data_IF_120472831108
#
_entry.id   IF_120472831108
#
_cell.length_a   1.000
_cell.length_b   1.000
_cell.length_c   1.000
_cell.angle_alpha   90.00
_cell.angle_beta   90.00
_cell.angle_gamma   90.00
#
_symmetry.space_group_name_H-M   'P 1'
#
loop_
_entity.id
_entity.type
_entity.pdbx_description
1 polymer ?
#
# COMPACT_ATOMS: atom_id res chain seq x y z
N UNK A 1 -3.08 -21.83 23.01
CA UNK A 1 -3.93 -20.83 22.33
C UNK A 1 -5.27 -20.57 22.97
N UNK A 2 -5.59 -20.18 23.54
CA UNK A 2 -7.18 -19.97 24.14
C UNK A 2 -7.63 -18.73 23.19
N UNK A 3 -7.36 -17.56 23.41
CA UNK A 3 -7.61 -16.20 22.92
C UNK A 3 -6.28 -15.22 22.25
N UNK A 4 -7.30 -14.96 21.04
CA UNK A 4 -6.62 -13.72 20.07
C UNK A 4 -7.04 -12.86 19.85
N UNK A 5 -6.36 -11.59 19.70
CA UNK A 5 -6.51 -10.08 19.69
C UNK A 5 -6.26 -9.64 18.29
N UNK A 6 -6.71 -9.16 17.35
CA UNK A 6 -5.91 -8.64 16.70
C UNK A 6 -6.21 -6.82 16.70
N UNK A 7 -5.10 -6.37 16.60
CA UNK A 7 -5.33 -4.54 16.34
C UNK A 7 -4.87 -3.89 15.31
N UNK A 8 -6.31 -3.92 14.48
CA UNK A 8 -6.23 -3.27 13.30
C UNK A 8 -7.16 -3.48 12.33
N UNK A 9 -8.09 -3.19 12.31
CA UNK A 9 -9.62 -2.88 10.90
C UNK A 9 -9.13 -3.21 9.49
N UNK A 10 -7.81 -3.66 9.21
CA UNK A 10 -7.36 -3.76 7.73
C UNK A 10 -7.37 -5.07 7.28
N UNK A 11 -7.39 -5.30 5.89
CA UNK A 11 -7.13 -6.87 4.94
C UNK A 11 -6.30 -7.46 5.82
N UNK A 12 -5.08 -7.36 6.24
CA UNK A 12 -4.68 -8.16 6.41
C UNK A 12 -4.92 -9.14 8.01
N UNK A 13 -5.52 -7.81 9.26
CA UNK A 13 -6.36 -8.61 10.26
C UNK A 13 -7.18 -9.46 9.71
N UNK A 14 -8.18 -9.01 8.46
CA UNK A 14 -9.50 -9.46 8.28
C UNK A 14 -9.13 -11.01 7.93
N UNK A 15 -8.00 -11.08 6.49
CA UNK A 15 -7.09 -12.26 6.18
C UNK A 15 -6.93 -13.29 7.35
N UNK A 16 -6.52 -13.11 8.46
CA UNK A 16 -5.94 -13.82 9.39
C UNK A 16 -6.68 -14.20 9.84
N UNK A 17 -7.83 -13.70 10.55
CA UNK A 17 -9.57 -13.84 11.23
C UNK A 17 -10.00 -15.33 10.54
N UNK A 18 -10.16 -14.80 9.03
CA UNK A 18 -10.76 -15.63 8.38
C UNK A 18 -9.98 -16.69 8.09
N UNK A 19 -8.79 -17.01 8.25
CA UNK A 19 -7.43 -17.88 8.03
C UNK A 19 -8.16 -18.61 9.04
N UNK A 20 -8.10 -18.24 10.53
CA UNK A 20 -7.73 -18.82 11.93
C UNK A 20 -9.19 -19.62 11.89
N UNK A 21 -10.43 -19.14 11.18
CA UNK A 21 -11.74 -19.51 11.68
C UNK A 21 -12.23 -20.67 10.80
N UNK A 22 -11.16 -20.63 9.28
CA UNK A 22 -11.20 -21.32 7.95
C UNK A 22 -10.78 -22.82 8.53
N UNK A 23 -9.43 -23.09 9.10
CA UNK A 23 -8.50 -23.70 9.98
C UNK A 23 -9.03 -24.51 11.02
N UNK A 24 -9.99 -24.21 11.61
CA UNK A 24 -10.90 -24.66 12.80
C UNK A 24 -10.61 -23.91 14.06
N UNK A 25 -9.91 -22.84 14.49
CA UNK A 25 -9.40 -22.69 15.61
C UNK A 25 -11.31 -21.89 15.85
N UNK A 26 -11.58 -22.62 17.37
CA UNK A 26 -12.75 -22.40 18.00
C UNK A 26 -12.73 -21.42 19.72
N UNK A 27 -11.14 -20.97 19.75
CA UNK A 27 -11.02 -20.02 20.51
C UNK A 27 -11.56 -18.42 20.58
N UNK A 28 -11.77 -17.70 21.48
CA UNK A 28 -11.88 -15.98 21.11
C UNK A 28 -11.42 -15.71 20.61
N UNK A 29 -11.91 -14.63 19.48
CA UNK A 29 -11.19 -13.80 18.46
C UNK A 29 -11.96 -12.83 18.55
N UNK A 30 -10.70 -11.34 18.92
CA UNK A 30 -11.88 -9.83 18.91
C UNK A 30 -10.77 -9.05 17.95
N UNK A 31 -11.27 -8.52 16.88
CA UNK A 31 -10.72 -7.58 16.07
C UNK A 31 -11.13 -6.22 16.51
N UNK A 32 -10.36 -5.24 16.69
CA UNK A 32 -9.81 -3.83 17.28
C UNK A 32 -9.85 -3.01 15.79
N UNK A 33 -11.08 -2.06 15.45
CA UNK A 33 -10.93 -0.94 14.35
C UNK A 33 -10.60 0.22 14.79
N UNK A 34 -9.75 0.79 14.47
CA UNK A 34 -9.92 2.27 14.60
C UNK A 34 -11.38 3.10 14.08
N UNK A 35 -10.83 2.65 12.50
CA UNK A 35 -12.14 3.23 11.66
C UNK A 35 -13.47 2.85 11.99
N UNK A 36 -14.54 3.62 11.94
CA UNK A 36 -15.94 2.87 11.99
C UNK A 36 -16.68 1.97 10.88
N UNK A 37 -15.74 1.42 9.90
CA UNK A 37 -16.42 0.74 9.08
C UNK A 37 -15.64 -0.93 9.61
N UNK A 38 -16.17 -1.73 8.69
CA UNK A 38 -15.65 -3.27 8.86
C UNK A 38 -14.59 -3.23 7.90
N UNK A 39 -13.64 -4.20 8.06
CA UNK A 39 -12.42 -4.45 6.95
C UNK A 39 -12.69 -3.80 5.71
N UNK A 40 -12.20 -3.33 5.05
CA UNK A 40 -12.33 -3.15 3.12
C UNK A 40 -10.53 -3.02 2.41
N UNK A 41 -11.02 -3.47 1.63
CA UNK A 41 -10.15 -3.17 0.55
C UNK A 41 -9.58 -1.90 0.10
N UNK A 42 -8.13 -1.73 0.18
CA UNK A 42 -7.67 -0.10 -0.14
C UNK A 42 -7.72 0.50 -1.44
N UNK A 43 -7.25 -1.01 -2.38
CA UNK A 43 -7.11 -0.42 -3.66
C UNK A 43 -8.21 0.27 -4.38
N UNK A 44 -9.26 0.03 -4.31
CA UNK A 44 -10.47 0.76 -5.16
C UNK A 44 -10.94 1.97 -4.63
N UNK A 45 -10.02 2.63 -3.62
CA UNK A 45 -10.47 4.26 -3.00
C UNK A 45 -9.53 4.86 -3.86
N UNK A 46 -8.72 4.49 -5.11
CA UNK A 46 -8.20 5.15 -5.85
C UNK A 46 -7.87 4.99 -7.31
N UNK A 47 -8.78 3.84 -7.59
CA UNK A 47 -9.02 3.80 -8.95
C UNK A 47 -10.97 3.15 -8.84
N UNK A 48 -11.48 2.54 -8.97
CA UNK A 48 -12.89 2.68 -9.15
C UNK A 48 -13.94 3.45 -8.01
N UNK A 49 -13.60 3.45 -6.70
CA UNK A 49 -14.29 4.80 -6.28
C UNK A 49 -14.43 5.82 -6.58
N UNK A 50 -13.31 6.43 -7.09
CA UNK A 50 -13.00 7.49 -7.47
C UNK A 50 -13.13 7.97 -8.74
N UNK A 51 -13.45 7.06 -9.33
CA UNK A 51 -14.33 6.99 -10.75
C UNK A 51 -15.82 6.97 -10.77
N UNK A 52 -16.32 6.83 -9.82
CA UNK A 52 -18.18 7.05 -9.44
C UNK A 52 -18.41 5.97 -9.67
N UNK A 53 -17.62 4.12 -9.61
CA UNK A 53 -18.05 3.31 -9.69
C UNK A 53 -18.96 2.78 -9.23
N UNK A 54 -19.74 2.02 -8.48
CA UNK A 54 -20.93 1.07 -7.31
C UNK A 54 -19.52 0.33 -7.06
N UNK A 55 -18.73 0.11 -6.82
CA UNK A 55 -17.63 -0.60 -6.19
C UNK A 55 -17.57 -1.11 -5.04
N UNK A 56 -18.44 -2.05 -4.27
CA UNK A 56 -18.12 -2.69 -2.85
C UNK A 56 -16.80 -3.22 -2.79
N UNK A 57 -16.21 -2.48 -1.73
CA UNK A 57 -14.57 -2.79 -0.88
C UNK A 57 -14.54 -3.32 -0.03
N UNK A 58 -15.89 -4.39 0.51
CA UNK A 58 -15.52 -5.10 1.93
C UNK A 58 -14.71 -5.72 1.78
N UNK A 59 -13.84 -6.12 2.28
CA UNK A 59 -13.27 -7.86 2.54
C UNK A 59 -13.47 -8.65 3.17
N UNK A 60 -14.74 -8.90 3.76
CA UNK A 60 -15.37 -9.96 4.08
C UNK A 60 -17.05 -9.79 4.04
N UNK A 61 -18.03 -10.50 4.05
CA UNK A 61 -19.31 -10.46 3.79
C UNK A 61 -19.67 -9.76 5.58
N UNK A 62 -20.92 -9.10 5.42
CA UNK A 62 -20.99 -8.41 6.91
C UNK A 62 -21.56 -9.29 7.91
N UNK A 63 -21.94 -10.52 7.33
CA UNK A 63 -22.70 -11.11 8.35
C UNK A 63 -21.61 -12.59 8.73
N UNK A 64 -20.25 -12.41 7.92
CA UNK A 64 -19.13 -13.34 8.24
C UNK A 64 -19.22 -13.07 9.71
N UNK A 65 -18.65 -11.78 10.09
CA UNK A 65 -18.20 -11.67 11.30
C UNK A 65 -19.36 -12.71 12.61
N UNK A 66 -20.17 -12.30 12.54
CA UNK A 66 -21.44 -13.27 13.36
C UNK A 66 -21.46 -14.86 13.09
N UNK A 67 -21.31 -14.99 12.21
CA UNK A 67 -21.62 -16.41 11.70
C UNK A 67 -19.96 -17.25 11.90
N UNK A 68 -19.36 -16.38 12.17
CA UNK A 68 -17.76 -17.13 12.79
C UNK A 68 -17.75 -16.74 13.92
N UNK A 69 -18.59 -16.42 15.09
CA UNK A 69 -18.44 -15.90 16.19
C UNK A 69 -16.97 -15.35 16.37
N UNK A 70 -16.97 -13.91 15.42
CA UNK A 70 -15.82 -12.99 15.66
C UNK A 70 -16.45 -11.84 16.09
N UNK A 71 -15.28 -11.07 17.49
CA UNK A 71 -16.27 -9.84 18.04
C UNK A 71 -15.68 -8.92 17.52
N UNK A 72 -16.03 -8.14 16.35
CA UNK A 72 -15.38 -7.06 15.60
C UNK A 72 -15.86 -5.82 16.02
N UNK A 73 -15.01 -5.19 16.47
CA UNK A 73 -15.18 -3.71 17.30
C UNK A 73 -14.59 -2.65 16.75
N UNK A 74 -15.65 -1.60 15.75
CA UNK A 74 -15.07 -0.84 15.28
C UNK A 74 -15.17 0.82 15.49
N UNK A 75 -14.76 1.74 15.26
CA UNK A 75 -14.66 2.83 16.06
C UNK A 75 -13.96 2.77 17.74
N UNK A 76 -12.91 2.11 17.56
CA UNK A 76 -12.37 1.74 18.48
C UNK A 76 -10.65 1.38 18.46
N UNK A 77 -10.35 2.41 19.21
CA UNK A 77 -8.98 2.30 19.23
C UNK A 77 -7.76 1.99 20.40
N UNK A 78 -6.97 1.00 19.99
CA UNK A 78 -5.80 0.40 21.20
C UNK A 78 -4.95 1.58 21.19
N UNK A 79 -4.83 2.05 22.85
CA UNK A 79 -3.85 2.95 22.91
C UNK A 79 -2.94 2.83 23.69
N UNK A 80 -2.52 1.63 24.19
CA UNK A 80 -1.53 1.20 25.31
C UNK A 80 -1.71 0.02 24.87
N UNK A 81 -0.67 -0.67 25.19
CA UNK A 81 0.39 -2.71 25.30
C UNK A 81 0.92 -2.41 26.65
N UNK A 82 0.38 -3.50 27.36
CA UNK A 82 1.07 -3.71 28.67
C UNK A 82 1.54 -5.61 28.25
N UNK A 83 2.51 -5.57 27.67
CA UNK A 83 2.92 -7.03 27.37
C UNK A 83 3.59 -7.97 28.27
N UNK A 84 3.53 -7.12 29.75
CA UNK A 84 3.93 -7.93 30.88
C UNK A 84 2.56 -8.61 31.16
N UNK A 85 1.45 -8.09 31.62
CA UNK A 85 0.57 -8.27 31.71
C UNK A 85 -0.92 -8.90 30.68
N UNK A 86 0.07 -9.68 28.93
CA UNK A 86 -0.82 -9.11 28.39
C UNK A 86 -2.51 -9.12 27.81
N UNK A 87 -1.94 -7.63 27.68
CA UNK A 87 -3.52 -7.07 27.66
C UNK A 87 -3.21 -5.39 26.68
N UNK A 88 -4.02 -5.31 26.02
CA UNK A 88 -4.03 -4.00 24.88
C UNK A 88 -5.29 -3.16 26.10
N UNK A 89 -5.54 -1.86 25.64
CA UNK A 89 -5.89 -0.81 26.63
C UNK A 89 -6.56 -0.02 25.54
N UNK A 90 -7.95 -0.03 25.24
CA UNK A 90 -8.67 0.55 24.37
C UNK A 90 -9.19 1.64 25.20
N UNK A 91 -9.33 2.91 23.65
CA UNK A 91 -9.89 4.45 24.35
C UNK A 91 -11.23 4.43 25.13
N UNK A 92 -12.09 3.46 24.70
CA UNK A 92 -13.40 3.07 25.76
C UNK A 92 -12.95 3.46 27.14
N UNK A 93 -11.63 2.97 27.31
CA UNK A 93 -11.09 2.64 28.68
C UNK A 93 -11.00 1.12 29.10
N UNK A 94 -11.75 0.40 28.40
CA UNK A 94 -11.65 -1.33 28.27
C UNK A 94 -10.64 -2.07 28.24
N UNK A 95 -10.13 -3.09 28.96
CA UNK A 95 -8.41 -4.06 28.78
C UNK A 95 -9.23 -5.01 27.94
N UNK A 96 -8.61 -5.40 26.87
CA UNK A 96 -8.85 -6.40 26.63
C UNK A 96 -7.53 -7.81 27.02
N UNK A 97 -7.69 -8.58 27.00
CA UNK A 97 -6.41 -9.83 27.48
C UNK A 97 -6.24 -10.15 26.21
N UNK A 98 -5.29 -11.58 25.68
CA UNK A 98 -4.81 -11.77 24.73
C UNK A 98 -3.78 -13.25 25.39
N UNK A 99 -4.00 -13.87 24.73
CA UNK A 99 -3.13 -15.15 24.84
C UNK A 99 -1.66 -14.89 23.31
N UNK A 100 -2.43 -14.45 22.09
CA UNK A 100 -1.45 -13.78 21.05
C UNK A 100 -2.17 -12.81 20.65
N UNK A 101 -1.36 -12.00 20.38
CA UNK A 101 -1.64 -10.67 19.57
C UNK A 101 -1.19 -10.42 18.50
N UNK A 102 -1.77 -10.10 17.36
CA UNK A 102 -1.56 -9.95 15.88
C UNK A 102 -1.57 -8.38 15.94
N UNK A 103 -0.77 -7.48 15.74
CA UNK A 103 -0.48 -5.85 15.32
C UNK A 103 -0.56 -5.81 13.97
N UNK A 104 -1.46 -5.30 13.39
CA UNK A 104 -1.86 -5.29 12.20
C UNK A 104 -2.34 -3.48 11.62
N UNK A 105 -2.13 -2.45 12.52
CA UNK A 105 -1.65 -1.37 12.44
C UNK A 105 -2.08 -0.35 11.13
N UNK A 106 -0.88 -0.90 10.07
CA UNK A 106 -0.75 -0.74 8.92
C UNK A 106 -0.63 1.02 8.96
N UNK A 107 -0.27 1.25 7.99
CA UNK A 107 0.50 2.75 7.64
C UNK A 107 -0.31 3.82 7.76
N UNK A 108 -0.02 5.29 7.50
CA UNK A 108 -0.69 6.62 7.67
C UNK A 108 -0.29 7.05 6.64
N UNK A 109 -0.72 7.66 6.18
CA UNK A 109 -0.40 9.18 4.59
C UNK A 109 1.05 10.00 5.82
N UNK A 110 1.99 10.34 4.76
CA UNK A 110 3.14 10.87 5.43
C UNK A 110 2.48 12.31 5.27
N UNK A 111 2.70 12.72 6.47
CA UNK A 111 2.57 14.69 6.35
C UNK A 111 3.73 15.31 6.50
N UNK A 112 4.07 16.25 5.39
CA UNK A 112 5.32 16.67 5.52
C UNK A 112 5.25 17.89 6.31
N UNK A 113 6.54 17.88 7.01
CA UNK A 113 6.73 19.24 8.09
C UNK A 113 6.53 20.59 6.64
N UNK A 114 5.14 21.01 6.33
CA UNK A 114 5.41 22.41 6.06
C UNK A 114 4.07 23.03 6.04
N UNK A 115 4.32 24.23 6.23
CA UNK A 115 2.77 25.17 6.59
C UNK A 115 2.05 24.84 5.90
N UNK A 116 0.94 24.88 6.08
CA UNK A 116 -0.28 24.24 5.58
C UNK A 116 -0.91 22.73 5.00
N UNK A 117 0.51 21.53 5.18
CA UNK A 117 0.18 20.64 4.94
C UNK A 117 -1.05 19.99 5.67
N UNK A 118 -1.16 19.83 7.01
CA UNK A 118 -2.09 19.44 7.95
C UNK A 118 -3.78 20.02 6.95
N UNK A 119 -3.99 20.99 6.18
CA UNK A 119 -5.18 21.33 5.55
C UNK A 119 -4.89 20.66 4.24
N UNK A 120 -4.30 20.10 3.16
CA UNK A 120 -4.42 19.57 2.59
C UNK A 120 -5.55 18.21 2.37
N UNK A 121 -5.24 17.66 1.20
CA UNK A 121 -6.32 16.38 0.94
C UNK A 121 -5.43 15.17 1.17
N UNK A 122 -5.99 13.93 1.51
CA UNK A 122 -4.83 12.77 1.69
C UNK A 122 -5.90 11.84 1.34
N UNK A 123 -5.17 10.59 0.88
CA UNK A 123 -5.53 9.53 0.80
C UNK A 123 -5.43 7.98 0.95
N UNK A 124 -6.03 8.05 2.31
CA UNK A 124 -6.21 6.42 2.78
C UNK A 124 -7.41 5.44 3.27
N UNK A 125 -8.42 6.44 3.94
CA UNK A 125 -9.45 5.89 4.23
C UNK A 125 -10.53 6.07 3.23
N UNK A 126 -12.05 5.41 3.78
CA UNK A 126 -12.90 5.89 3.08
C UNK A 126 -13.35 7.13 3.53
N UNK A 127 -12.98 8.28 4.28
CA UNK A 127 -13.76 9.26 4.22
C UNK A 127 -12.59 10.09 3.59
N UNK A 128 -11.58 10.01 3.82
CA UNK A 128 -10.41 10.88 2.45
C UNK A 128 -10.41 10.55 0.95
N UNK A 129 -11.26 9.24 0.94
CA UNK A 129 -12.02 8.89 -0.59
C UNK A 129 -12.97 9.90 -0.71
N UNK A 130 -13.75 9.78 -0.05
CA UNK A 130 -15.10 10.91 0.10
C UNK A 130 -14.73 12.57 -0.42
N UNK A 131 -13.79 12.88 0.95
CA UNK A 131 -13.36 13.92 0.42
C UNK A 131 -12.69 14.33 -0.93
N UNK A 132 -11.41 13.33 -1.51
CA UNK A 132 -11.18 13.90 -2.77
C UNK A 132 -11.85 13.55 -3.47
N UNK A 133 -13.03 12.53 -3.74
CA UNK A 133 -14.08 12.50 -4.84
C UNK A 133 -14.85 14.05 -4.56
N UNK A 134 -15.27 14.10 -3.71
CA UNK A 134 -15.62 15.89 -3.73
C UNK A 134 -15.32 16.87 -4.15
N UNK A 135 -13.73 17.13 -3.69
CA UNK A 135 -12.57 17.83 -4.85
C UNK A 135 -12.52 17.71 -6.41
N UNK A 136 -13.15 16.26 -7.00
CA UNK A 136 -12.95 16.03 -8.23
C UNK A 136 -14.69 17.04 -9.34
N UNK A 137 -14.21 18.52 -9.33
CA UNK A 137 -15.46 18.50 -9.86
C UNK A 137 -14.73 19.29 -11.13
N UNK A 138 -16.01 19.03 -12.56
CA UNK A 138 -15.47 19.83 -13.42
C UNK A 138 -14.95 21.70 -13.67
N UNK A 139 -13.97 21.40 -14.25
CA UNK A 139 -13.03 23.08 -14.39
C UNK A 139 -12.26 23.27 -12.39
N UNK A 140 -12.45 22.52 -11.85
CA UNK A 140 -11.56 22.75 -10.64
C UNK A 140 -9.93 22.33 -11.40
N UNK A 141 -9.31 22.83 -9.97
CA UNK A 141 -7.73 22.57 -10.22
C UNK A 141 -7.40 21.65 -8.88
N UNK A 142 -7.10 20.87 -9.40
CA UNK A 142 -5.92 19.92 -8.42
C UNK A 142 -4.66 19.93 -8.43
N UNK A 143 -3.81 20.27 -7.52
CA UNK A 143 -2.65 20.27 -7.21
C UNK A 143 -2.15 19.17 -6.45
N UNK A 144 -1.71 18.18 -7.15
CA UNK A 144 -0.99 16.67 -6.71
C UNK A 144 0.78 16.78 -5.99
N UNK A 145 1.25 16.97 -5.06
CA UNK A 145 2.31 16.78 -4.35
C UNK A 145 2.78 15.45 -4.65
N UNK A 146 3.79 15.31 -5.18
CA UNK A 146 4.50 13.61 -5.29
C UNK A 146 3.44 12.78 -6.36
N UNK A 147 4.60 12.45 -7.41
CA UNK A 147 4.27 11.36 -8.31
C UNK A 147 4.36 10.01 -8.44
N UNK A 148 4.35 9.83 -7.05
CA UNK A 148 4.67 8.26 -6.89
C UNK A 148 3.24 7.41 -7.31
N UNK A 149 2.85 6.09 -7.01
CA UNK A 149 1.32 5.46 -7.59
C UNK A 149 -0.07 5.84 -7.34
N UNK A 150 -0.63 5.86 -5.89
CA UNK A 150 -1.48 7.01 -5.32
C UNK A 150 -1.61 8.29 -5.86
N UNK A 151 -0.45 9.46 -6.44
CA UNK A 151 -0.70 10.74 -6.61
C UNK A 151 -0.81 10.77 -8.37
N UNK A 152 -0.38 9.45 -8.98
CA UNK A 152 -0.43 9.53 -10.32
C UNK A 152 -1.93 8.65 -10.50
N UNK A 153 -2.42 7.56 -9.65
CA UNK A 153 -4.08 6.80 -9.65
C UNK A 153 -4.55 7.83 -10.13
N UNK A 154 -4.71 8.91 -8.44
CA UNK A 154 -5.46 9.74 -8.67
C UNK A 154 -5.22 11.22 -9.13
N UNK A 155 -4.22 11.66 -10.23
CA UNK A 155 -4.51 12.17 -11.48
C UNK A 155 -5.35 11.74 -12.56
N UNK A 156 -5.19 10.55 -13.05
CA UNK A 156 -5.96 9.47 -13.79
C UNK A 156 -7.04 9.76 -13.47
N UNK A 157 -7.26 9.36 -12.23
CA UNK A 157 -9.05 9.57 -11.71
C UNK A 157 -9.78 11.20 -12.03
N UNK A 158 -9.08 12.28 -11.42
CA UNK A 158 -8.88 13.39 -11.44
C UNK A 158 -9.49 13.93 -13.00
N UNK A 159 -8.76 13.55 -13.68
CA UNK A 159 -8.68 14.26 -15.43
C UNK A 159 -9.69 13.23 -16.41
N UNK A 160 -10.43 12.15 -15.55
CA UNK A 160 -12.08 11.42 -16.00
C UNK A 160 -12.44 12.28 -15.75
N UNK A 161 -13.27 12.73 -14.17
CA UNK A 161 -13.65 13.70 -14.08
C UNK A 161 -13.43 15.99 -14.25
N UNK A 162 -12.62 15.38 -15.84
CA UNK A 162 -12.60 16.97 -16.42
C UNK A 162 -11.97 18.08 -15.35
N UNK A 163 -10.97 17.56 -14.30
CA UNK A 163 -10.44 18.84 -13.38
C UNK A 163 -8.97 19.10 -13.87
N UNK A 164 -8.59 20.06 -13.81
CA UNK A 164 -7.56 20.61 -14.35
C UNK A 164 -6.05 20.05 -13.15
N UNK A 165 -5.48 19.18 -13.89
CA UNK A 165 -4.20 18.87 -12.28
C UNK A 165 -2.76 18.84 -13.01
N UNK A 166 -2.16 19.57 -12.24
CA UNK A 166 -0.81 19.88 -11.38
C UNK A 166 -0.49 19.03 -11.14
N UNK A 167 0.52 17.97 -11.51
CA UNK A 167 1.72 17.10 -10.69
C UNK A 167 2.57 17.64 -10.08
N UNK A 168 3.19 17.67 -9.08
CA UNK A 168 4.53 18.10 -8.73
C UNK A 168 5.55 17.29 -7.74
N UNK A 169 6.88 16.83 -8.38
CA UNK A 169 7.78 15.86 -8.38
C UNK A 169 8.73 16.43 -8.24
N UNK A 170 9.41 16.43 -6.85
CA UNK A 170 10.97 16.27 -6.59
C UNK A 170 12.26 15.88 -7.27
N UNK A 171 12.08 14.30 -7.88
CA UNK A 171 12.56 13.82 -8.33
C UNK A 171 12.34 14.27 -10.08
N UNK A 172 13.45 13.93 -10.98
CA UNK A 172 13.88 14.21 -12.56
C UNK A 172 12.69 13.38 -13.31
N UNK A 173 12.17 11.99 -12.69
CA UNK A 173 11.25 11.54 -13.47
C UNK A 173 9.92 10.97 -12.29
N UNK A 174 9.11 10.51 -12.68
CA UNK A 174 8.12 10.05 -11.57
C UNK A 174 8.52 8.21 -11.74
N UNK A 175 8.79 7.53 -10.25
CA UNK A 175 8.65 6.42 -9.94
C UNK A 175 10.03 5.53 -10.30
N UNK A 176 11.30 6.62 -10.76
CA UNK A 176 12.37 7.02 -11.57
C UNK A 176 13.09 5.37 -10.60
N UNK A 177 13.45 5.38 -8.99
CA UNK A 177 13.64 4.08 -8.04
C UNK A 177 13.28 2.93 -8.47
N UNK A 178 11.55 2.69 -9.02
CA UNK A 178 11.22 1.47 -8.93
C UNK A 178 10.88 0.91 -10.46
N UNK A 179 10.85 2.05 -11.43
CA UNK A 179 10.71 1.82 -12.87
C UNK A 179 11.72 1.85 -13.53
N UNK A 180 12.75 2.44 -12.97
CA UNK A 180 13.96 3.18 -13.95
C UNK A 180 13.84 4.25 -14.82
N UNK A 181 14.74 4.97 -15.65
CA UNK A 181 14.48 6.15 -16.09
C UNK A 181 13.12 5.98 -17.59
N UNK A 182 13.89 4.74 -18.61
CA UNK A 182 12.97 4.50 -19.78
C UNK A 182 11.15 4.73 -18.99
N UNK A 183 10.80 3.54 -18.38
CA UNK A 183 9.59 3.42 -18.20
C UNK A 183 8.91 4.62 -17.40
N UNK A 184 9.83 4.92 -16.18
CA UNK A 184 9.52 6.12 -15.99
C UNK A 184 9.46 7.00 -16.83
N UNK A 185 9.69 7.34 -18.22
CA UNK A 185 9.42 8.62 -18.93
C UNK A 185 8.36 7.88 -19.76
N UNK A 186 8.37 6.74 -20.07
CA UNK A 186 6.97 6.53 -20.78
C UNK A 186 5.56 6.76 -20.00
N UNK A 187 5.51 6.69 -18.87
CA UNK A 187 4.55 6.97 -17.55
C UNK A 187 4.29 8.30 -17.71
N UNK A 188 5.59 9.10 -17.63
CA UNK A 188 5.20 10.57 -17.45
C UNK A 188 4.62 11.18 -19.36
N UNK A 189 5.08 10.59 -20.10
CA UNK A 189 4.84 11.01 -21.44
C UNK A 189 3.44 10.33 -21.38
N UNK A 190 2.69 9.53 -20.91
CA UNK A 190 1.28 9.08 -20.72
C UNK A 190 0.23 10.04 -20.39
N UNK A 191 1.35 10.33 -19.20
CA UNK A 191 -0.10 11.29 -18.14
C UNK A 191 0.38 12.76 -18.82
N UNK A 192 1.01 13.18 -19.63
CA UNK A 192 1.56 14.41 -20.25
C UNK A 192 -0.19 14.21 -21.12
N UNK A 193 -0.12 13.40 -21.97
CA UNK A 193 -0.69 12.68 -23.22
C UNK A 193 -2.51 13.42 -22.68
N UNK A 194 -2.45 12.89 -21.44
CA UNK A 194 -3.81 12.79 -20.77
C UNK A 194 -3.95 14.32 -20.60
N UNK A 195 -2.89 15.37 -20.17
CA UNK A 195 -3.48 16.27 -19.76
C UNK A 195 -3.34 17.01 -18.84
N UNK A 196 -2.44 15.92 -18.31
CA UNK A 196 -1.45 16.49 -16.85
C UNK A 196 -0.47 17.45 -16.84
N UNK A 197 -0.34 18.25 -16.12
CA UNK A 197 0.47 19.10 -16.30
C UNK A 197 1.66 18.58 -15.03
N UNK A 198 2.26 17.50 -15.87
CA UNK A 198 3.54 16.71 -14.88
C UNK A 198 4.89 17.40 -14.92
N UNK A 199 4.78 18.11 -13.56
CA UNK A 199 6.32 19.17 -13.28
C UNK A 199 7.22 18.25 -12.33
N UNK A 200 8.59 18.60 -13.10
CA UNK A 200 9.35 17.31 -12.16
C UNK A 200 10.66 18.06 -12.30
N UNK A 201 11.57 18.21 -11.01
CA UNK A 201 12.26 18.81 -10.03
C UNK A 201 11.92 20.02 -9.38
N UNK A 202 10.81 20.01 -9.13
CA UNK A 202 9.73 21.15 -8.19
C UNK A 202 9.69 20.22 -6.68
N UNK A 203 10.56 21.04 -5.63
CA UNK A 203 10.12 20.98 -4.62
C UNK A 203 8.96 22.05 -4.02
N UNK A 204 7.77 21.14 -3.12
CA UNK A 204 7.07 21.79 -2.54
C UNK A 204 7.78 22.88 -1.35
N UNK A 205 7.18 24.12 -1.00
CA UNK A 205 7.92 24.70 0.12
C UNK A 205 6.44 25.20 1.22
N UNK A 206 5.11 24.99 0.90
CA UNK A 206 4.32 25.85 1.40
C UNK A 206 2.74 25.08 0.70
N UNK A 207 1.78 24.93 1.72
CA UNK A 207 0.61 24.87 1.19
C UNK A 207 -0.15 26.33 0.98
N UNK A 208 -0.37 26.89 0.30
CA UNK A 208 -1.16 28.16 0.57
C UNK A 208 -2.55 28.27 1.05
N UNK A 209 -2.79 29.02 1.74
CA UNK A 209 -4.08 28.91 3.05
C UNK A 209 -4.99 30.03 2.21
N UNK A 210 -6.31 30.31 1.90
CA UNK A 210 -7.08 31.07 1.93
C UNK A 210 -8.12 30.96 2.48
N UNK A 211 -9.24 31.69 2.74
CA UNK A 211 -9.98 31.90 3.85
C UNK A 211 -10.98 30.42 4.16
N UNK A 212 -11.42 29.98 3.04
CA UNK A 212 -12.15 28.15 3.23
C UNK A 212 -11.20 26.83 3.22
N UNK A 213 -9.97 27.22 3.39
CA UNK A 213 -8.93 26.09 2.34
C UNK A 213 -7.54 26.12 1.86
N UNK A 214 -7.41 25.26 1.74
CA UNK A 214 -5.89 25.47 0.19
C UNK A 214 -6.53 26.05 -0.97
N UNK A 215 -5.50 27.14 -1.48
CA UNK A 215 -5.75 27.91 -2.70
C UNK A 215 -4.71 27.76 -3.71
N UNK A 216 -3.73 26.81 -3.31
CA UNK A 216 -2.34 26.32 -3.74
C UNK A 216 -1.62 26.27 -3.56
N UNK A 217 0.04 25.93 -3.56
CA UNK A 217 0.76 25.81 -3.36
C UNK A 217 2.18 26.55 -3.59
N UNK A 218 3.30 26.92 -2.99
CA UNK A 218 4.46 27.54 -2.81
C UNK A 218 5.66 26.67 -3.74
N UNK A 219 6.18 26.69 -4.77
CA UNK A 219 7.21 26.05 -5.05
C UNK A 219 8.69 26.59 -5.35
N UNK A 220 9.46 25.65 -5.76
CA UNK A 220 10.91 26.35 -5.87
C UNK A 220 11.14 26.57 -7.20
N UNK A 221 9.76 27.01 -8.06
CA UNK A 221 9.77 27.89 -9.00
C UNK A 221 8.51 28.29 -9.33
N UNK A 222 8.35 29.35 -8.34
CA UNK A 222 6.94 29.90 -8.22
C UNK A 222 5.85 29.17 -7.46
N UNK A 223 4.55 30.19 -7.58
CA UNK A 223 3.23 29.69 -6.70
C UNK A 223 2.69 28.88 -8.07
N UNK A 224 1.84 28.28 -7.41
CA UNK A 224 0.50 27.20 -8.63
C UNK A 224 -0.34 27.64 -7.63
N UNK A 225 -1.58 28.17 -8.86
CA UNK A 225 -3.13 28.30 -7.98
C UNK A 225 -3.80 26.95 -8.14
N UNK A 226 -4.50 26.72 -6.69
CA UNK A 226 -4.98 25.29 -6.63
C UNK A 226 -6.65 25.41 -6.48
N UNK A 227 -8.04 25.08 -6.63
CA UNK A 227 -8.61 24.94 -5.76
C UNK A 227 -8.36 24.31 -4.80
N UNK A 228 -7.90 22.72 -4.83
CA UNK A 228 -7.67 21.56 -4.40
C UNK A 228 -5.95 21.34 -4.04
N UNK A 229 -5.75 20.79 -2.95
CA UNK A 229 -4.42 20.22 -2.38
C UNK A 229 -3.89 18.88 -2.56
N UNK A 230 -3.96 18.13 -2.52
CA UNK A 230 -3.68 16.75 -2.67
C UNK A 230 -2.32 15.90 -2.18
N UNK A 231 -1.59 16.03 -1.03
CA UNK A 231 -0.37 15.21 -0.96
C UNK A 231 -0.51 13.74 -0.56
N UNK A 232 0.53 13.31 -2.06
CA UNK A 232 1.09 11.88 -2.01
C UNK A 232 2.53 11.37 -2.19
N UNK A 233 3.26 11.83 -1.06
CA UNK A 233 4.24 11.42 -0.78
C UNK A 233 4.56 10.38 -0.14
N UNK A 234 4.01 8.89 -0.02
CA UNK A 234 4.51 7.57 0.81
C UNK A 234 3.42 8.20 2.23
N UNK A 235 4.13 6.95 2.40
CA UNK A 235 2.82 6.59 3.99
C UNK A 235 4.50 6.49 4.73
N UNK A 236 3.81 6.35 6.50
CA UNK A 236 4.99 5.69 7.64
C UNK A 236 3.65 4.99 8.35
N UNK A 237 4.77 3.56 8.57
CA UNK A 237 3.75 2.57 9.45
C UNK A 237 3.37 2.94 10.73
N UNK A 238 2.21 2.47 11.09
CA UNK A 238 1.96 2.87 12.92
C UNK A 238 2.27 2.29 13.52
N UNK A 239 3.53 2.85 14.49
CA UNK A 239 4.22 1.41 14.85
C UNK A 239 4.10 2.28 16.62
N UNK A 240 3.49 3.08 16.59
CA UNK A 240 3.52 3.91 18.09
C UNK A 240 3.18 2.96 19.56
N UNK A 241 2.24 2.28 19.11
CA UNK A 241 1.84 1.27 19.94
C UNK A 241 3.04 0.17 20.04
N UNK A 242 3.23 0.03 19.04
CA UNK A 242 4.77 -1.09 19.40
C UNK A 242 5.88 -0.32 20.24
N UNK A 243 5.88 0.97 19.47
CA UNK A 243 7.34 1.31 20.04
C UNK A 243 6.96 1.52 21.46
N UNK A 244 5.82 2.46 21.82
CA UNK A 244 5.81 2.33 23.08
C UNK A 244 5.61 1.33 24.05
N UNK A 245 5.46 0.34 23.74
CA UNK A 245 5.39 -0.99 24.18
C UNK A 245 7.22 -1.84 24.64
N UNK A 246 7.56 -1.00 24.22
CA UNK A 246 9.47 -1.31 24.10
C UNK A 246 9.97 -2.56 23.30
N UNK A 247 8.63 -2.61 21.82
CA UNK A 247 9.08 -3.49 20.70
C UNK A 247 10.23 -2.99 19.91
N UNK A 248 10.65 -3.63 18.99
CA UNK A 248 11.73 -3.40 18.08
C UNK A 248 10.99 -2.47 17.23
N UNK A 249 11.72 -1.54 16.35
CA UNK A 249 10.78 -0.44 15.20
C UNK A 249 12.45 -0.22 14.89
N UNK A 250 12.24 -0.43 12.77
CA UNK A 250 13.02 -0.13 12.17
C UNK A 250 12.28 -0.38 11.08
N UNK A 251 11.83 1.19 10.29
CA UNK A 251 10.93 1.61 8.92
C UNK A 251 9.76 -0.06 9.55
N UNK A 252 9.04 0.15 10.76
CA UNK A 252 7.73 -0.73 10.68
C UNK A 252 8.18 -1.26 12.19
N UNK A 253 7.39 -2.61 12.53
CA UNK A 253 7.29 -3.31 13.49
C UNK A 253 8.63 -4.46 13.04
N UNK A 254 9.58 -4.93 14.05
CA UNK A 254 10.35 -5.79 13.46
C UNK A 254 10.16 -7.39 14.05
N UNK A 255 10.14 -8.06 12.79
CA UNK A 255 9.24 -8.98 12.89
C UNK A 255 10.35 -10.44 12.68
N UNK A 256 10.24 -11.60 12.62
CA UNK A 256 10.88 -12.82 11.56
C UNK A 256 10.30 -13.22 10.88
N UNK A 257 10.89 -14.52 10.01
CA UNK A 257 10.31 -14.92 9.10
C UNK A 257 9.20 -15.41 9.16
N UNK A 258 8.66 -15.68 10.35
CA UNK A 258 7.43 -16.16 11.45
C UNK A 258 6.08 -15.17 11.58
N UNK A 259 6.54 -13.89 11.78
CA UNK A 259 5.75 -12.41 11.95
C UNK A 259 6.02 -12.08 13.36
N UNK A 260 6.72 -12.85 13.83
CA UNK A 260 6.78 -13.19 15.49
C UNK A 260 7.98 -11.78 15.88
N UNK A 261 7.59 -10.98 16.89
CA UNK A 261 8.15 -9.56 17.35
C UNK A 261 8.97 -10.32 18.60
N UNK A 262 10.34 -9.31 18.94
CA UNK A 262 10.94 -9.55 20.33
C UNK A 262 9.65 -10.09 21.35
N UNK A 263 8.91 -10.23 21.23
CA UNK A 263 7.80 -11.23 22.31
C UNK A 263 6.94 -11.97 21.54
N UNK A 264 7.01 -13.68 21.89
CA UNK A 264 6.82 -14.54 21.63
C UNK A 264 5.42 -14.39 21.42
N UNK A 265 4.85 -13.53 21.89
CA UNK A 265 3.12 -13.54 22.57
C UNK A 265 2.40 -12.71 21.32
N UNK A 266 3.32 -11.61 20.55
CA UNK A 266 3.03 -10.49 19.55
C UNK A 266 3.60 -10.57 18.31
N UNK A 267 3.00 -10.66 17.65
CA UNK A 267 2.98 -10.82 15.98
C UNK A 267 2.80 -9.52 14.97
N UNK A 268 3.66 -9.25 14.08
CA UNK A 268 2.97 -7.50 13.26
C UNK A 268 3.01 -8.92 12.24
N UNK A 269 1.68 -7.62 11.52
CA UNK A 269 1.55 -8.17 10.17
C UNK A 269 1.28 -6.95 8.96
N UNK A 270 1.20 -7.03 7.62
CA UNK A 270 0.64 -6.29 6.65
C UNK A 270 1.46 -4.89 6.58
N UNK A 271 1.55 -3.47 6.47
CA UNK A 271 1.90 -2.52 5.84
C UNK A 271 2.69 -1.81 6.99
N UNK A 272 2.71 -2.32 8.49
CA UNK A 272 3.41 -2.22 10.14
C UNK A 272 4.61 -2.98 9.80
N UNK A 273 4.53 -4.20 9.24
CA UNK A 273 5.81 -5.38 9.61
C UNK A 273 7.03 -5.17 8.89
N UNK A 274 7.85 -4.92 9.43
CA UNK A 274 9.41 -5.12 8.72
C UNK A 274 9.50 -6.18 8.82
N UNK A 275 9.45 -7.55 7.53
CA UNK A 275 9.12 -9.10 8.07
C UNK A 275 10.63 -9.76 7.87
N UNK A 276 11.50 -10.31 7.89
CA UNK A 276 12.29 -11.13 7.22
C UNK A 276 12.24 -11.74 6.19
N UNK A 277 12.54 -11.71 4.81
CA UNK A 277 12.06 -12.95 3.98
C UNK A 277 13.61 -13.77 3.59
N UNK A 278 12.94 -15.16 3.77
CA UNK A 278 13.56 -16.14 3.71
C UNK A 278 14.40 -16.55 2.44
N UNK A 279 13.28 -15.99 1.41
CA UNK A 279 13.82 -16.21 -0.13
C UNK A 279 15.20 -15.18 -0.78
N UNK A 280 14.51 -13.58 -0.09
CA UNK A 280 15.50 -12.40 -0.51
C UNK A 280 16.43 -12.27 0.45
N UNK A 281 16.28 -13.14 1.47
CA UNK A 281 18.00 -13.17 2.58
C UNK A 281 17.88 -11.63 3.03
N UNK A 282 16.84 -11.10 2.92
CA UNK A 282 16.77 -9.27 3.69
C UNK A 282 14.96 -8.84 4.13
N UNK A 283 15.19 -8.00 5.32
CA UNK A 283 14.28 -7.32 5.99
C UNK A 283 12.81 -6.38 4.99
N UNK A 284 11.99 -6.65 4.42
CA UNK A 284 10.85 -6.45 3.55
C UNK A 284 9.85 -5.57 4.98
N UNK A 285 9.05 -4.03 4.29
CA UNK A 285 8.18 -3.64 4.41
C UNK A 285 7.79 -3.83 3.00
N UNK A 286 6.00 -4.08 2.99
CA UNK A 286 5.64 -3.94 2.11
C UNK A 286 4.47 -3.68 2.12
N UNK A 287 3.70 -2.56 1.44
CA UNK A 287 2.63 -1.56 1.55
C UNK A 287 1.80 -2.22 0.39
N UNK A 288 1.35 -3.52 0.32
CA UNK A 288 0.53 -3.49 -0.66
C UNK A 288 -0.51 -5.00 -0.51
N UNK A 289 -1.54 -4.64 -1.19
CA UNK A 289 -2.84 -5.65 -0.99
C UNK A 289 -2.69 -7.25 -0.93
N UNK A 290 -2.02 -7.69 -2.01
CA UNK A 290 -1.38 -8.92 -1.86
C UNK A 290 -0.79 -9.24 -0.91
N UNK A 291 -0.05 -8.75 0.04
CA UNK A 291 1.74 -8.28 1.37
C UNK A 291 0.05 -8.81 2.31
N UNK A 292 -0.59 -8.24 2.39
CA UNK A 292 -1.64 -7.80 3.72
C UNK A 292 -2.36 -9.36 3.68
N UNK A 293 -2.59 -9.87 2.43
CA UNK A 293 -3.84 -11.24 2.15
C UNK A 293 -2.69 -12.33 2.88
N UNK A 294 -1.03 -12.40 2.30
CA UNK A 294 -0.43 -13.24 2.46
C UNK A 294 0.19 -13.48 4.14
N UNK A 295 0.41 -12.14 4.10
CA UNK A 295 0.87 -12.16 5.69
C UNK A 295 -0.12 -12.72 6.57
N UNK A 296 -1.62 -12.07 6.40
CA UNK A 296 -3.24 -12.24 7.44
C UNK A 296 -3.15 -14.12 7.11
N UNK A 297 -3.12 -14.44 6.05
CA UNK A 297 -2.89 -16.22 6.07
C UNK A 297 -1.59 -16.38 6.85
N UNK A 298 -0.41 -16.31 6.62
CA UNK A 298 0.93 -16.78 6.76
C UNK A 298 1.04 -16.41 8.56
N UNK A 299 0.20 -15.65 9.26
CA UNK A 299 0.42 -15.69 10.87
C UNK A 299 -0.25 -16.75 11.45
N UNK A 300 -2.10 -16.45 10.68
CA UNK A 300 -2.79 -17.55 11.04
C UNK A 300 -2.11 -19.31 11.23
N UNK A 301 -1.39 -19.42 10.23
CA UNK A 301 -1.04 -21.12 10.28
C UNK A 301 0.19 -20.46 10.94
N UNK A 302 1.14 -19.65 11.52
CA UNK A 302 1.96 -19.89 12.35
C UNK A 302 1.15 -19.52 13.98
N UNK A 303 0.38 -19.11 14.62
CA UNK A 303 -0.41 -19.42 15.30
C UNK A 303 -1.16 -20.14 15.64
N UNK A 304 -1.58 -21.56 14.61
CA UNK A 304 -2.34 -22.98 14.32
C UNK A 304 -0.80 -23.92 14.92
N UNK A 305 0.47 -23.76 14.90
CA UNK A 305 1.51 -23.98 15.08
C UNK A 305 1.93 -24.62 13.83
N UNK A 306 1.97 -24.29 12.50
CA UNK A 306 2.27 -24.78 11.07
C UNK A 306 3.40 -24.08 10.81
N UNK A 307 4.23 -25.12 9.70
CA UNK A 307 5.17 -24.65 9.43
C UNK A 307 5.59 -23.65 8.32
N UNK A 308 5.10 -22.48 8.59
CA UNK A 308 5.18 -21.48 7.76
C UNK A 308 5.66 -19.96 7.72
N UNK A 309 6.55 -19.80 6.90
CA UNK A 309 7.33 -18.76 6.68
C UNK A 309 7.35 -17.63 5.12
N UNK A 310 7.70 -16.61 5.65
CA UNK A 310 7.97 -15.27 4.85
C UNK A 310 8.71 -15.94 3.55
N UNK A 311 8.40 -16.17 2.47
CA UNK A 311 8.93 -16.47 1.44
C UNK A 311 8.65 -16.37 -0.27
N UNK A 312 7.72 -15.61 -0.34
CA UNK A 312 7.02 -14.97 -1.49
C UNK A 312 7.74 -13.90 -1.69
N UNK A 313 7.76 -13.46 -3.13
CA UNK A 313 7.94 -12.05 -3.83
C UNK A 313 7.32 -11.28 -3.44
N UNK A 314 7.67 -10.05 -3.37
CA UNK A 314 6.68 -8.94 -3.26
C UNK A 314 5.83 -8.49 -4.82
N UNK A 315 4.85 -8.00 -4.43
CA UNK A 315 3.62 -8.07 -5.64
C UNK A 315 3.12 -7.20 -5.78
N UNK A 316 2.67 -5.94 -6.65
CA UNK A 316 2.10 -5.25 -6.65
C UNK A 316 1.21 -4.66 -8.25
N UNK A 317 0.03 -3.98 -8.31
CA UNK A 317 -0.40 -3.78 -9.67
C UNK A 317 -0.59 -2.20 -9.50
N UNK A 318 -1.07 -1.33 -10.84
CA UNK A 318 -1.67 -0.17 -10.71
C UNK A 318 -2.79 0.25 -11.68
N UNK A 319 -3.28 0.62 -12.20
CA UNK A 319 -4.20 0.91 -13.32
C UNK A 319 -4.63 2.70 -13.03
N UNK A 320 -3.95 3.13 -14.52
CA UNK A 320 -3.67 4.51 -14.76
C UNK A 320 -3.91 4.98 -16.25
N UNK A 321 -5.08 5.45 -16.56
CA UNK A 321 -5.63 5.43 -18.02
C UNK A 321 -5.64 4.05 -18.77
N UNK A 322 -4.89 4.46 -19.79
CA UNK A 322 -5.09 2.92 -20.55
C UNK A 322 -3.64 1.70 -20.01
N UNK A 323 -2.97 2.39 -19.31
CA UNK A 323 -1.73 1.72 -18.74
C UNK A 323 -2.51 0.76 -17.13
N UNK A 324 -2.47 -0.84 -17.46
CA UNK A 324 -2.51 -1.80 -16.39
C UNK A 324 -1.65 -2.31 -16.37
N UNK A 325 -1.33 -2.39 -15.58
CA UNK A 325 -0.10 -3.31 -14.99
C UNK A 325 0.05 -4.23 -13.56
N UNK A 326 1.02 -5.53 -13.65
CA UNK A 326 1.22 -6.08 -12.56
C UNK A 326 3.26 -6.47 -12.09
N UNK A 327 3.54 -6.44 -10.93
CA UNK A 327 4.93 -5.97 -11.05
C UNK A 327 4.93 -6.94 -10.31
N UNK A 328 6.03 -7.69 -10.16
CA UNK A 328 6.72 -8.93 -9.09
C UNK A 328 8.19 -9.17 -8.95
N UNK A 329 8.70 -8.94 -7.89
CA UNK A 329 10.04 -9.03 -7.54
C UNK A 329 10.58 -8.19 -6.51
N UNK A 330 11.83 -7.56 -6.42
CA UNK A 330 12.36 -6.69 -5.75
C UNK A 330 13.60 -6.32 -7.00
N UNK A 331 13.53 -5.23 -7.75
CA UNK A 331 15.18 -5.37 -8.85
C UNK A 331 15.64 -4.06 -7.40
N UNK A 332 17.20 -4.49 -7.86
CA UNK A 332 18.11 -3.44 -7.43
C UNK A 332 18.27 -2.17 -7.92
N UNK A 333 18.97 -1.43 -7.55
CA UNK A 333 18.86 0.10 -7.71
C UNK A 333 19.52 0.57 -9.52
N UNK A 334 20.41 -0.56 -9.51
CA UNK A 334 21.06 -0.74 -10.51
C UNK A 334 20.54 -1.43 -11.48
N UNK A 335 19.46 -2.26 -12.09
CA UNK A 335 19.30 -3.83 -12.51
C UNK A 335 18.87 -2.74 -13.86
N UNK A 336 19.56 -3.68 -15.18
CA UNK A 336 19.00 -3.32 -16.02
C UNK A 336 17.99 -3.90 -16.52
N UNK A 337 16.64 -2.71 -17.55
CA UNK A 337 15.49 -3.01 -17.90
C UNK A 337 15.62 -3.51 -19.02
N UNK A 338 14.89 -4.57 -19.32
CA UNK A 338 15.07 -5.47 -20.87
C UNK A 338 13.58 -5.13 -21.06
N UNK A 339 12.58 -4.67 -22.55
CA UNK A 339 11.51 -4.74 -22.50
C UNK A 339 11.51 -5.61 -23.81
N UNK A 340 10.05 -6.49 -23.98
CA UNK A 340 9.90 -7.14 -24.76
C UNK A 340 8.40 -7.38 -25.13
N UNK A 341 7.48 -6.66 -26.65
CA UNK A 341 6.59 -6.22 -27.06
C UNK A 341 6.58 -4.76 -27.28
N UNK A 342 4.94 -4.22 -27.08
CA UNK A 342 4.78 -2.94 -28.12
C UNK A 342 5.02 -1.86 -26.69
N UNK A 343 5.90 -1.34 -26.49
CA UNK A 343 5.55 -0.39 -25.14
C UNK A 343 5.08 0.73 -25.71
N UNK A 344 5.00 0.94 -26.55
CA UNK A 344 4.40 2.69 -27.12
C UNK A 344 2.78 2.07 -27.27
N UNK A 345 2.69 1.15 -27.55
CA UNK A 345 0.97 0.43 -27.46
C UNK A 345 0.52 -0.14 -25.90
N UNK A 346 1.04 -0.03 -25.02
CA UNK A 346 0.61 -0.58 -23.58
C UNK A 346 0.66 -2.23 -23.55
N UNK A 347 1.06 -2.73 -24.34
CA UNK A 347 1.31 -4.28 -24.67
C UNK A 347 2.61 -4.81 -24.49
N UNK A 348 3.13 -4.79 -23.32
CA UNK A 348 4.62 -5.50 -23.30
C UNK A 348 5.19 -5.91 -22.06
N UNK A 349 6.24 -6.61 -21.79
CA UNK A 349 6.94 -7.02 -20.83
C UNK A 349 8.16 -6.33 -19.96
N UNK A 350 8.11 -5.93 -19.28
CA UNK A 350 9.67 -5.75 -18.50
C UNK A 350 10.32 -6.26 -17.86
N UNK A 351 11.75 -6.94 -17.73
CA UNK A 351 12.27 -7.13 -16.97
C UNK A 351 13.83 -6.78 -16.32
N UNK A 352 14.00 -6.72 -14.76
CA UNK A 352 15.22 -6.46 -14.65
C UNK A 352 15.77 -7.34 -14.45
N UNK A 353 17.49 -7.14 -14.56
CA UNK A 353 18.51 -8.10 -14.89
C UNK A 353 19.32 -7.59 -13.90
N UNK A 354 20.00 -8.17 -13.05
CA UNK A 354 21.33 -8.14 -12.53
C UNK A 354 22.29 -7.69 -12.97
N UNK A 355 23.86 -7.45 -12.64
CA UNK A 355 24.72 -7.71 -13.44
C UNK A 355 25.61 -8.98 -13.93
N UNK A 356 25.21 -10.06 -12.94
CA UNK A 356 25.26 -11.35 -13.37
C UNK A 356 23.84 -11.62 -14.36
N UNK A 357 23.33 -11.17 -14.96
CA UNK A 357 22.21 -11.63 -15.60
C UNK A 357 20.46 -12.51 -15.06
N UNK A 358 20.91 -12.74 -13.88
CA UNK A 358 19.77 -12.82 -12.81
C UNK A 358 18.52 -12.01 -13.21
N UNK A 359 17.52 -12.16 -13.33
CA UNK A 359 15.97 -11.37 -13.37
C UNK A 359 15.82 -11.22 -11.56
N UNK A 360 15.65 -9.89 -11.61
CA UNK A 360 15.42 -9.44 -10.20
C UNK A 360 13.96 -8.89 -9.82
N UNK A 361 13.64 -8.75 -10.46
CA UNK A 361 12.20 -8.43 -11.15
C UNK A 361 11.51 -8.43 -12.67
N UNK A 362 9.77 -8.92 -12.51
CA UNK A 362 9.52 -8.22 -14.00
C UNK A 362 8.52 -7.96 -13.77
N UNK A 363 7.79 -6.78 -14.88
CA UNK A 363 6.20 -6.59 -14.73
C UNK A 363 5.09 -6.80 -16.55
N UNK A 364 4.43 -7.22 -16.34
CA UNK A 364 3.04 -6.93 -17.64
C UNK A 364 2.33 -5.52 -17.58
N UNK A 365 2.42 -5.56 -18.90
CA UNK A 365 1.56 -4.41 -18.86
C UNK A 365 0.58 -4.89 -19.80
N UNK A 366 -0.53 -4.39 -19.71
CA UNK A 366 -1.62 -5.16 -20.87
C UNK A 366 -1.84 -6.27 -21.65
N UNK A 367 -0.67 -7.10 -20.88
CA UNK A 367 -1.06 -9.04 -20.82
C UNK A 367 -0.96 -9.83 -19.59
N UNK A 368 -2.24 -10.40 -19.75
CA UNK A 368 -2.56 -11.01 -18.52
C UNK A 368 -2.53 -12.17 -18.24
N UNK A 369 -2.93 -13.01 -17.12
CA UNK A 369 -1.89 -14.35 -17.56
C UNK A 369 -0.94 -14.85 -17.29
N UNK A 370 0.25 -13.73 -17.50
CA UNK A 370 1.70 -14.53 -17.54
C UNK A 370 2.30 -14.05 -15.91
N UNK A 371 1.73 -13.60 -14.95
CA UNK A 371 2.36 -13.60 -13.74
C UNK A 371 3.02 -14.79 -12.92
N UNK A 372 2.39 -15.85 -12.84
CA UNK A 372 3.39 -17.29 -12.54
C UNK A 372 4.35 -17.31 -12.94
N UNK A 373 4.23 -17.20 -14.39
CA UNK A 373 5.91 -17.51 -15.19
C UNK A 373 6.41 -16.21 -14.92
N UNK A 374 6.02 -15.19 -14.53
CA UNK A 374 7.18 -13.83 -14.28
C UNK A 374 7.57 -14.24 -13.08
N UNK A 375 6.70 -14.99 -11.93
CA UNK A 375 7.60 -15.42 -10.62
C UNK A 375 8.13 -16.19 -10.72
N UNK A 376 8.21 -17.52 -11.46
CA UNK A 376 9.11 -18.00 -11.85
C UNK A 376 10.18 -18.09 -12.34
N UNK A 377 10.46 -16.60 -12.96
CA UNK A 377 11.99 -16.38 -13.75
C UNK A 377 12.80 -15.86 -12.69
N UNK A 378 11.81 -14.84 -11.64
CA UNK A 378 12.50 -14.30 -10.44
C UNK A 378 13.62 -15.57 -9.65
N UNK A 379 14.82 -14.88 -9.45
CA UNK A 379 15.57 -16.06 -9.15
C UNK A 379 16.89 -16.57 -10.14
N UNK A 380 16.05 -16.37 -11.34
CA UNK A 380 17.01 -17.29 -12.45
C UNK A 380 17.95 -16.33 -13.42
N UNK A 381 19.04 -17.09 -13.50
CA UNK A 381 19.88 -16.53 -14.82
C UNK A 381 18.91 -16.77 -16.08
N UNK A 382 19.10 -15.59 -17.01
CA UNK A 382 18.31 -15.95 -18.28
C UNK A 382 19.15 -14.74 -19.37
N UNK A 383 19.45 -15.60 -20.91
CA UNK A 383 20.04 -14.85 -21.95
C UNK A 383 19.01 -13.86 -22.03
N UNK A 384 19.62 -12.47 -22.37
CA UNK A 384 17.85 -11.62 -23.03
C UNK A 384 17.65 -11.61 -24.12
N UNK A 385 18.48 -12.74 -24.80
CA UNK A 385 17.86 -13.09 -26.36
C UNK A 385 16.75 -14.33 -26.12
N UNK A 386 16.88 -14.73 -24.80
CA UNK A 386 15.90 -16.02 -24.45
C UNK A 386 14.23 -15.03 -23.69
N UNK A 387 14.60 -14.19 -23.92
CA UNK A 387 12.97 -13.09 -22.82
C UNK A 387 12.37 -13.08 -23.80
N UNK A 388 10.52 -13.03 -24.05
CA UNK A 388 9.56 -13.12 -24.65
C UNK A 388 8.66 -12.47 -24.04
N UNK A 389 7.88 -11.89 -24.77
CA UNK A 389 6.81 -10.91 -24.25
C UNK A 389 5.73 -12.10 -23.60
N UNK A 390 5.63 -13.14 -24.02
CA UNK A 390 4.95 -14.52 -22.94
C UNK A 390 3.65 -14.77 -23.80
N UNK A 391 3.23 -13.77 -25.01
CA UNK A 391 1.97 -14.27 -25.69
C UNK A 391 2.20 -15.69 -26.18
N UNK A 392 2.88 -16.56 -26.45
CA UNK A 392 3.17 -17.77 -27.04
C UNK A 392 2.66 -19.34 -25.83
#
# INVERSE_FOLDING_TARGET
MDDVVVVGGGLAGARAVERLRGEGFRGPVTVVAAEPHEPYERPPLSKDLLLGKDTDPTALDPAWWEQHDVTLRVAVRAIQLDRGARRVHLDSGEWLHYDQLVLATGAEPRVPDLPGADRALYLRTLEDKDRVLAALRPGDRLAIVGAGWIGLEVAAAARTHEVEVTVLEMADLPLEKVLGAELSGHLAALHRSHGVDLRTGVSVQEVLLGPDGPVGVRTSQGTIDADHVLVAIGAVPAVDLAREAGLEVDDGIVVDERFRTSDEHVSAIGDVANAWNVRLQQRLRVEHWDNAIRQGRAVADVLLGRDTVHDWLPYFFTDQFEFSMEYVGRPGPHDRVETRGDVEGHEFIAYWLDAAGEVTGAMNVGIWDVNDRLRALVGTRVEPADLTDLRQ
#
